data_IF_975320461953
#
_entry.id   IF_975320461953
#
_cell.length_a   1.000
_cell.length_b   1.000
_cell.length_c   1.000
_cell.angle_alpha   90.00
_cell.angle_beta   90.00
_cell.angle_gamma   90.00
#
_symmetry.space_group_name_H-M   'P 1'
#
loop_
_entity.id
_entity.type
_entity.pdbx_description
1 polymer ?
#
# COMPACT_ATOMS: atom_id res chain seq x y z
N UNK A 1 24.12 -12.01 -14.49
CA UNK A 1 23.88 -10.80 -13.77
C UNK A 1 22.42 -10.68 -13.60
N UNK A 2 21.38 -11.30 -12.46
CA UNK A 2 19.67 -11.67 -12.61
C UNK A 2 18.99 -10.87 -12.49
N UNK A 3 18.22 -10.44 -13.66
CA UNK A 3 17.26 -9.29 -13.91
C UNK A 3 16.24 -10.48 -13.24
N UNK A 4 15.64 -9.79 -12.09
CA UNK A 4 14.29 -11.11 -11.42
C UNK A 4 13.41 -9.84 -11.50
N UNK A 5 12.81 -9.42 -12.38
CA UNK A 5 11.92 -9.02 -13.40
C UNK A 5 10.80 -10.09 -12.08
N UNK A 6 10.22 -9.45 -11.23
CA UNK A 6 8.94 -9.85 -10.47
C UNK A 6 7.57 -9.51 -11.03
N UNK A 7 7.42 -10.61 -11.87
CA UNK A 7 6.24 -10.65 -12.91
C UNK A 7 4.93 -9.60 -12.04
N UNK A 8 4.10 -8.85 -12.33
CA UNK A 8 2.94 -8.19 -11.82
C UNK A 8 2.12 -9.23 -11.91
N UNK A 9 2.11 -9.88 -11.00
CA UNK A 9 1.20 -10.70 -10.17
C UNK A 9 -0.35 -9.74 -10.33
N UNK A 10 -0.90 -10.22 -10.92
CA UNK A 10 -2.51 -9.71 -10.85
C UNK A 10 -2.73 -9.33 -9.29
N UNK A 11 -2.15 -8.21 -9.02
CA UNK A 11 -2.63 -7.28 -7.89
C UNK A 11 -4.11 -7.24 -8.19
N UNK A 12 -4.74 -7.67 -6.68
CA UNK A 12 -6.59 -7.30 -6.73
C UNK A 12 -6.30 -6.23 -6.62
N UNK A 13 -7.76 -5.80 -7.97
CA UNK A 13 -8.16 -4.38 -7.80
C UNK A 13 -8.11 -3.69 -6.59
N UNK A 14 -7.10 -2.48 -6.97
CA UNK A 14 -7.28 -1.49 -5.31
C UNK A 14 -8.59 -1.24 -4.90
N UNK A 15 -9.25 -1.96 -4.59
CA UNK A 15 -10.48 -1.34 -3.85
C UNK A 15 -10.89 0.18 -3.12
N UNK A 16 -11.35 0.93 -3.80
CA UNK A 16 -11.61 2.53 -2.95
C UNK A 16 -12.04 2.03 -1.46
N UNK A 17 -13.03 1.25 -1.46
CA UNK A 17 -13.36 0.84 0.02
C UNK A 17 -12.06 0.32 0.69
N UNK A 18 -11.16 -0.15 0.42
CA UNK A 18 -10.02 -0.84 1.10
C UNK A 18 -9.09 0.97 1.52
N UNK A 19 -9.26 1.55 0.76
CA UNK A 19 -8.09 2.64 0.41
C UNK A 19 -9.12 3.80 1.49
N UNK A 20 -10.28 3.60 1.75
CA UNK A 20 -11.13 4.73 2.29
C UNK A 20 -10.80 4.32 4.14
N UNK A 21 -11.20 2.78 4.21
CA UNK A 21 -10.95 2.05 5.34
C UNK A 21 -9.79 2.49 6.05
N UNK A 22 -8.62 2.25 5.01
CA UNK A 22 -7.07 2.46 5.93
C UNK A 22 -6.50 3.97 6.18
N UNK A 23 -7.80 4.35 5.37
CA UNK A 23 -7.31 6.09 5.61
C UNK A 23 -7.88 6.52 6.54
N UNK A 24 -9.17 5.87 7.20
CA UNK A 24 -9.71 6.35 8.21
C UNK A 24 -9.40 5.61 9.66
N UNK A 25 -8.83 4.16 9.47
CA UNK A 25 -8.35 3.75 10.43
C UNK A 25 -7.11 4.43 10.96
N UNK A 26 -6.18 4.73 10.27
CA UNK A 26 -4.77 5.19 10.32
C UNK A 26 -4.98 6.92 10.65
N UNK A 27 -6.06 7.58 10.16
CA UNK A 27 -5.79 8.84 10.08
C UNK A 27 -5.05 9.72 8.74
N UNK A 28 -5.03 8.82 8.04
CA UNK A 28 -3.93 9.40 6.96
C UNK A 28 -5.04 9.83 5.60
N UNK A 29 -4.60 10.81 4.82
CA UNK A 29 -5.20 11.34 3.47
C UNK A 29 -4.92 9.76 2.49
N UNK A 30 -6.45 9.44 1.96
CA UNK A 30 -6.17 8.25 1.02
C UNK A 30 -5.40 8.58 -0.29
N UNK A 31 -5.04 9.85 -0.37
CA UNK A 31 -3.79 9.88 -1.41
C UNK A 31 -2.31 9.42 -1.03
N UNK A 32 -2.00 9.44 0.38
CA UNK A 32 -0.91 8.53 1.24
C UNK A 32 -0.72 7.16 0.84
N UNK A 33 -2.49 6.27 1.48
CA UNK A 33 -2.23 5.19 0.98
C UNK A 33 -2.41 4.76 -0.39
N UNK A 34 -2.86 5.31 -1.58
CA UNK A 34 -2.57 5.41 -2.93
C UNK A 34 -1.12 5.21 -3.22
N UNK A 35 -0.08 6.49 -2.73
CA UNK A 35 1.25 6.37 -3.05
C UNK A 35 1.63 5.30 -2.49
N UNK A 36 1.47 4.75 -1.34
CA UNK A 36 2.31 3.74 -0.65
C UNK A 36 1.63 2.23 -0.82
N UNK A 37 0.67 1.93 -1.55
CA UNK A 37 0.17 0.73 -2.70
C UNK A 37 0.95 0.72 -3.71
N UNK A 38 1.20 1.84 -4.65
CA UNK A 38 1.54 2.59 -5.63
C UNK A 38 3.36 2.05 -5.43
N UNK A 39 4.16 2.24 -4.39
CA UNK A 39 5.25 2.33 -4.13
C UNK A 39 5.63 1.10 -4.17
N UNK A 40 5.01 0.11 -2.64
CA UNK A 40 4.78 -1.25 -2.54
C UNK A 40 4.73 -2.66 -3.51
N UNK A 41 3.55 -1.90 -4.54
CA UNK A 41 3.12 -2.68 -5.77
C UNK A 41 2.62 -3.25 -5.35
N UNK A 42 1.65 -3.34 -4.22
CA UNK A 42 0.49 -3.92 -3.28
C UNK A 42 -0.20 -3.57 -2.24
N UNK A 43 -1.71 -4.07 -3.05
CA UNK A 43 -2.67 -3.90 -2.81
C UNK A 43 -2.84 -4.93 -1.25
N UNK A 44 -2.49 -5.68 -1.04
CA UNK A 44 -2.44 -6.37 0.15
C UNK A 44 -2.50 -5.35 1.26
N UNK A 45 -3.74 -5.70 2.42
CA UNK A 45 -3.59 -4.94 3.40
C UNK A 45 -2.79 -5.07 4.37
N UNK A 46 -2.30 -6.18 4.76
CA UNK A 46 -1.20 -6.44 5.84
C UNK A 46 0.37 -5.91 5.51
N UNK A 47 0.48 -5.77 3.97
CA UNK A 47 1.42 -5.13 3.36
C UNK A 47 1.72 -3.49 3.29
N UNK A 48 0.31 -3.24 3.28
CA UNK A 48 -0.04 -1.74 3.49
C UNK A 48 0.00 -1.05 4.77
N UNK A 49 -0.86 -2.24 5.70
CA UNK A 49 -0.14 -1.67 6.80
C UNK A 49 1.25 -1.10 7.78
N UNK A 50 2.13 -2.30 6.86
CA UNK A 50 3.04 -2.51 7.53
C UNK A 50 3.99 -1.19 7.23
N UNK A 51 3.60 -0.93 5.89
CA UNK A 51 4.78 0.66 5.58
C UNK A 51 3.78 2.16 6.13
N UNK A 52 2.65 1.65 6.00
CA UNK A 52 2.07 3.09 6.91
C UNK A 52 2.58 3.37 8.06
N UNK A 53 2.78 1.81 9.09
CA UNK A 53 3.38 2.41 10.20
C UNK A 53 4.89 2.51 10.66
N UNK A 54 5.23 1.97 9.42
CA UNK A 54 6.74 2.34 9.03
C UNK A 54 6.77 4.06 8.95
N UNK A 55 6.35 4.48 7.94
CA UNK A 55 5.77 5.81 7.44
C UNK A 55 5.67 7.16 8.57
N UNK A 56 4.85 6.31 9.70
CA UNK A 56 4.37 6.96 11.00
C UNK A 56 5.97 7.16 11.79
N UNK A 57 6.04 6.25 12.25
CA UNK A 57 7.13 5.82 12.97
C UNK A 57 8.72 6.78 12.59
N UNK A 58 8.53 7.36 11.11
CA UNK A 58 9.29 7.84 10.66
C UNK A 58 9.88 9.47 10.79
N UNK A 59 8.42 10.04 10.95
CA UNK A 59 7.48 11.04 11.11
C UNK A 59 7.25 12.09 12.75
#
# INVERSE_FOLDING_TARGET
MVQSKKKPEATAPVTEAEVEYLSKRHRLSPAIVREIIRRIGSSERAAVEREIRKGMARR
#
